data_IF_466183791969
#
_entry.id   IF_466183791969
#
_cell.length_a   1.000
_cell.length_b   1.000
_cell.length_c   1.000
_cell.angle_alpha   90.00
_cell.angle_beta   90.00
_cell.angle_gamma   90.00
#
_symmetry.space_group_name_H-M   'P 1'
#
loop_
_entity.id
_entity.type
_entity.pdbx_description
1 polymer ?
#
# COMPACT_ATOMS: atom_id res chain seq x y z
N UNK A 1 16.26 62.17 15.70
CA UNK A 1 15.24 61.95 17.09
C UNK A 1 15.46 60.58 17.46
N UNK A 2 15.80 59.57 18.35
CA UNK A 2 15.99 58.30 18.67
C UNK A 2 14.69 57.46 18.84
N UNK A 3 15.06 56.56 18.79
CA UNK A 3 14.30 55.43 19.73
C UNK A 3 12.47 55.00 19.83
N UNK A 4 12.24 54.22 19.89
CA UNK A 4 11.50 52.81 20.79
C UNK A 4 10.57 52.40 20.32
N UNK A 5 10.30 50.73 19.72
CA UNK A 5 10.06 49.82 19.90
C UNK A 5 9.66 49.74 21.64
N UNK A 6 8.41 49.08 22.08
CA UNK A 6 8.23 48.02 22.66
C UNK A 6 7.18 46.97 22.47
N UNK A 7 7.58 45.46 22.90
CA UNK A 7 6.81 44.19 22.30
C UNK A 7 5.57 44.69 23.42
N UNK A 8 4.67 44.53 22.68
CA UNK A 8 3.51 43.84 23.50
C UNK A 8 3.73 41.79 23.50
N UNK A 9 3.50 41.40 24.47
CA UNK A 9 3.41 40.16 24.26
C UNK A 9 2.15 39.76 24.46
N UNK A 10 1.60 39.07 23.14
CA UNK A 10 -0.10 38.38 23.89
C UNK A 10 -0.29 37.40 23.39
N UNK A 11 -0.08 36.66 24.38
CA UNK A 11 -0.38 35.15 24.74
C UNK A 11 -2.00 35.06 24.10
N UNK A 12 -1.91 33.97 23.27
CA UNK A 12 -2.75 33.26 22.24
C UNK A 12 -2.04 31.70 21.90
N UNK A 13 -1.68 30.91 23.56
CA UNK A 13 -1.84 29.76 23.64
C UNK A 13 -3.19 28.85 22.81
N UNK A 14 -2.96 28.93 21.61
CA UNK A 14 -4.52 28.46 20.89
C UNK A 14 -4.53 26.89 21.57
N UNK A 15 -5.36 26.55 22.72
CA UNK A 15 -5.46 25.04 22.83
C UNK A 15 -5.62 24.19 21.21
N UNK A 16 -4.01 23.31 21.64
CA UNK A 16 -3.75 21.65 20.79
C UNK A 16 -4.78 21.18 21.81
N UNK A 17 -6.48 20.72 21.75
CA UNK A 17 -6.70 19.37 22.33
C UNK A 17 -6.27 18.86 21.41
N UNK A 18 -5.26 17.43 22.03
CA UNK A 18 -4.45 16.67 21.31
C UNK A 18 -5.66 15.51 22.02
N UNK A 19 -6.49 15.23 21.19
CA UNK A 19 -7.09 14.02 20.81
C UNK A 19 -6.39 12.91 21.23
N UNK A 20 -5.84 12.48 22.79
CA UNK A 20 -5.66 11.00 22.71
C UNK A 20 -5.98 9.93 22.15
N UNK A 21 -5.52 9.59 20.73
CA UNK A 21 -5.73 8.08 20.51
C UNK A 21 -5.81 7.54 21.43
N UNK A 22 -6.70 7.03 22.10
CA UNK A 22 -6.24 5.44 22.68
C UNK A 22 -6.40 4.41 21.67
N UNK A 23 -4.80 3.82 21.93
CA UNK A 23 -4.69 2.52 21.25
C UNK A 23 -5.42 1.71 21.84
N UNK A 24 -6.37 1.33 21.42
CA UNK A 24 -7.09 0.40 22.03
C UNK A 24 -6.11 -0.91 21.65
N UNK A 25 -5.03 -1.53 22.65
CA UNK A 25 -4.60 -2.68 22.83
C UNK A 25 -5.51 -4.01 22.95
N UNK A 26 -6.01 -4.10 22.22
CA UNK A 26 -7.20 -5.25 21.72
C UNK A 26 -5.72 -5.97 20.73
N UNK A 27 -5.12 -7.18 21.82
CA UNK A 27 -4.49 -8.20 22.16
C UNK A 27 -5.76 -8.96 21.18
N UNK A 28 -5.77 -9.10 19.85
CA UNK A 28 -6.64 -9.96 18.75
C UNK A 28 -5.24 -11.18 18.46
N UNK A 29 -5.12 -12.36 18.75
CA UNK A 29 -4.16 -13.10 17.99
C UNK A 29 -4.02 -12.49 16.85
N UNK A 30 -3.11 -11.90 16.39
CA UNK A 30 -3.18 -12.02 14.74
C UNK A 30 -2.14 -13.30 14.21
N UNK A 31 -2.96 -13.53 13.89
CA UNK A 31 -2.33 -14.70 12.60
C UNK A 31 -1.85 -13.97 11.93
N UNK A 32 -0.45 -13.79 12.36
CA UNK A 32 0.41 -12.90 11.41
C UNK A 32 0.62 -14.03 10.09
N UNK A 33 -0.34 -13.60 9.12
CA UNK A 33 0.60 -13.79 7.70
C UNK A 33 1.75 -13.68 7.44
N UNK A 34 2.41 -14.29 6.92
CA UNK A 34 3.56 -14.45 6.93
C UNK A 34 3.94 -13.05 6.23
N UNK A 35 4.96 -11.98 6.53
CA UNK A 35 4.75 -10.70 5.33
C UNK A 35 5.35 -11.16 4.21
N UNK A 36 6.33 -12.25 3.96
CA UNK A 36 6.68 -12.66 2.44
C UNK A 36 5.36 -13.10 1.33
N UNK A 37 4.44 -13.34 2.27
CA UNK A 37 3.28 -14.31 1.58
C UNK A 37 2.18 -12.98 1.46
N UNK A 38 2.38 -12.26 2.42
CA UNK A 38 1.57 -10.78 2.16
C UNK A 38 2.01 -9.67 0.94
N UNK A 39 3.11 -9.86 1.01
CA UNK A 39 4.14 -8.96 -0.55
C UNK A 39 4.05 -10.07 -1.55
N UNK A 40 3.77 -10.99 -1.39
CA UNK A 40 3.58 -11.45 -2.99
C UNK A 40 1.98 -11.49 -3.57
N UNK A 41 1.01 -12.04 -2.43
CA UNK A 41 -0.15 -11.48 -2.74
C UNK A 41 -0.12 -9.89 -3.42
N UNK A 42 0.28 -9.16 -2.61
CA UNK A 42 0.03 -7.72 -3.01
C UNK A 42 0.65 -7.39 -4.33
N UNK A 43 1.80 -8.25 -4.72
CA UNK A 43 2.75 -7.95 -6.54
C UNK A 43 1.68 -8.94 -7.05
N UNK A 44 1.25 -9.67 -7.02
CA UNK A 44 0.22 -10.59 -7.96
C UNK A 44 -0.93 -10.19 -8.24
N UNK A 45 -1.50 -9.18 -7.36
CA UNK A 45 -2.86 -8.88 -7.29
C UNK A 45 -2.53 -7.66 -8.09
N UNK A 46 -1.49 -7.01 -7.74
CA UNK A 46 -1.33 -5.15 -8.72
C UNK A 46 -0.99 -5.50 -10.07
N UNK A 47 0.05 -6.53 -10.74
CA UNK A 47 -0.05 -7.26 -11.81
C UNK A 47 -1.36 -7.40 -13.11
N UNK A 48 -2.13 -8.45 -11.71
CA UNK A 48 -3.11 -8.29 -12.50
C UNK A 48 -4.39 -7.13 -12.73
N UNK A 49 -3.94 -6.20 -11.60
CA UNK A 49 -5.09 -5.12 -11.84
C UNK A 49 -4.17 -4.02 -13.01
N UNK A 50 -3.25 -3.87 -13.31
CA UNK A 50 -2.57 -3.56 -14.02
C UNK A 50 -2.31 -3.51 -15.95
N UNK A 51 -2.41 -5.07 -15.74
CA UNK A 51 -2.97 -5.89 -16.80
C UNK A 51 -4.55 -5.93 -16.96
N UNK A 52 -5.53 -5.86 -16.42
CA UNK A 52 -6.87 -5.27 -16.69
C UNK A 52 -6.91 -3.75 -17.13
N UNK A 53 -6.73 -3.53 -16.84
CA UNK A 53 -6.23 -1.44 -16.78
C UNK A 53 -5.64 -1.16 -18.20
N UNK A 54 -4.80 -2.12 -18.42
CA UNK A 54 -4.07 -1.59 -19.62
C UNK A 54 -4.97 -2.01 -21.09
N UNK A 55 -6.22 -2.89 -20.97
CA UNK A 55 -6.89 -3.19 -21.72
C UNK A 55 -7.93 -2.09 -21.93
N UNK A 56 -8.08 -1.22 -21.04
CA UNK A 56 -9.19 -0.53 -21.51
C UNK A 56 -8.31 0.84 -21.72
N UNK A 57 -7.11 1.06 -22.04
CA UNK A 57 -6.27 2.37 -22.87
C UNK A 57 -6.53 1.46 -24.22
N UNK A 58 -6.51 2.48 -25.28
CA UNK A 58 -6.11 2.36 -26.84
C UNK A 58 -5.09 3.36 -27.01
N UNK A 59 -4.57 2.31 -28.81
CA UNK A 59 -3.81 2.65 -29.06
C UNK A 59 -2.10 3.01 -29.01
N UNK A 60 -1.63 4.00 -28.82
CA UNK A 60 0.21 3.64 -28.27
C UNK A 60 -0.16 3.61 -26.84
N UNK A 61 -0.90 4.24 -25.97
CA UNK A 61 -1.10 4.41 -24.57
C UNK A 61 -1.07 2.44 -24.00
N UNK A 62 -2.08 1.56 -25.00
CA UNK A 62 -2.04 0.56 -24.40
C UNK A 62 -0.64 -0.46 -24.87
N UNK A 63 -0.10 0.16 -25.77
CA UNK A 63 1.46 -0.69 -25.61
C UNK A 63 2.41 -0.16 -25.13
N UNK A 64 2.35 0.85 -24.39
CA UNK A 64 3.57 1.78 -23.35
C UNK A 64 3.04 1.10 -22.43
N UNK A 65 1.69 0.86 -21.94
CA UNK A 65 1.36 0.07 -20.79
C UNK A 65 1.81 -1.13 -20.47
N UNK A 66 1.55 -2.41 -21.79
CA UNK A 66 1.84 -3.48 -21.73
C UNK A 66 3.38 -3.45 -21.84
N UNK A 67 3.97 -3.07 -22.44
CA UNK A 67 5.51 -2.41 -22.23
C UNK A 67 6.17 -2.50 -21.01
N UNK A 68 5.46 -1.31 -20.06
CA UNK A 68 6.21 -1.85 -18.81
C UNK A 68 5.24 -2.85 -17.67
N UNK A 69 4.02 -3.35 -18.06
CA UNK A 69 3.62 -4.95 -17.52
C UNK A 69 4.49 -5.95 -17.63
N UNK A 70 5.27 -5.73 -18.75
CA UNK A 70 6.53 -6.51 -19.02
C UNK A 70 7.65 -6.46 -17.96
N UNK A 71 8.01 -5.56 -17.75
CA UNK A 71 9.38 -5.35 -16.99
C UNK A 71 8.93 -5.57 -15.37
N UNK A 72 7.53 -5.51 -15.15
CA UNK A 72 7.25 -6.58 -13.97
C UNK A 72 6.95 -8.05 -13.79
N UNK A 73 6.80 -8.47 -15.01
CA UNK A 73 6.76 -10.16 -15.30
C UNK A 73 7.30 -10.67 -14.28
N UNK A 74 8.55 -10.72 -14.23
CA UNK A 74 10.02 -11.77 -13.46
C UNK A 74 9.03 -11.33 -11.76
N UNK A 75 8.73 -9.85 -11.62
CA UNK A 75 8.28 -10.15 -10.04
C UNK A 75 7.00 -11.22 -9.61
N UNK A 76 6.11 -10.55 -11.00
CA UNK A 76 4.99 -11.53 -10.66
C UNK A 76 5.22 -13.28 -10.94
N UNK A 77 5.90 -13.27 -11.41
CA UNK A 77 6.59 -15.05 -11.68
C UNK A 77 7.14 -15.19 -10.12
N UNK A 78 7.68 -14.23 -9.41
CA UNK A 78 8.57 -14.92 -8.28
C UNK A 78 7.93 -14.80 -6.86
N UNK A 79 6.76 -13.96 -7.45
CA UNK A 79 5.97 -13.25 -6.37
C UNK A 79 4.42 -15.00 -6.59
N UNK A 80 4.29 -15.63 -7.48
CA UNK A 80 3.71 -16.76 -7.55
C UNK A 80 4.50 -18.26 -7.04
N UNK A 81 5.79 -18.05 -7.22
CA UNK A 81 6.44 -19.11 -6.81
C UNK A 81 6.50 -19.47 -5.22
N UNK A 82 6.53 -18.02 -4.68
CA UNK A 82 6.66 -18.06 -3.40
C UNK A 82 5.10 -18.05 -2.93
N UNK A 83 3.90 -18.43 -3.24
CA UNK A 83 2.45 -18.28 -3.00
C UNK A 83 2.91 -19.82 -3.14
N UNK A 84 2.99 -20.56 -4.27
CA UNK A 84 3.07 -21.34 -4.83
C UNK A 84 3.29 -22.54 -3.47
N UNK A 85 4.92 -22.02 -3.04
CA UNK A 85 5.63 -22.70 -2.16
C UNK A 85 5.14 -22.87 -0.77
N UNK A 86 4.17 -21.95 -0.16
CA UNK A 86 3.47 -21.90 0.97
C UNK A 86 2.05 -22.42 0.75
N UNK A 87 1.82 -23.30 -0.61
CA UNK A 87 0.91 -24.00 -0.54
C UNK A 87 -0.58 -22.86 -0.86
N UNK A 88 -0.20 -21.85 -1.47
CA UNK A 88 -1.57 -21.04 -1.60
C UNK A 88 -1.73 -20.92 -3.42
N UNK A 89 -2.58 -21.43 -3.71
CA UNK A 89 -2.63 -21.70 -5.62
C UNK A 89 -3.89 -20.35 -5.77
N UNK A 90 -2.58 -19.80 -6.75
CA UNK A 90 -3.10 -19.10 -7.23
C UNK A 90 -4.14 -18.98 -8.70
N UNK A 91 -5.55 -18.81 -8.13
CA UNK A 91 -6.48 -18.52 -8.92
C UNK A 91 -6.87 -17.19 -9.72
N UNK A 92 -7.75 -17.78 -10.61
CA UNK A 92 -8.53 -16.12 -11.49
C UNK A 92 -9.42 -15.09 -11.08
N UNK A 93 -9.12 -15.33 -9.48
CA UNK A 93 -10.00 -14.14 -8.53
C UNK A 93 -9.05 -13.13 -7.86
N UNK A 94 -9.26 -12.17 -7.55
CA UNK A 94 -8.54 -11.06 -6.50
C UNK A 94 -8.54 -11.93 -5.13
N UNK A 95 -7.04 -12.09 -4.84
CA UNK A 95 -6.57 -13.03 -3.63
C UNK A 95 -6.29 -12.28 -2.68
N UNK A 96 -7.28 -12.54 -1.52
CA UNK A 96 -7.11 -11.83 0.10
C UNK A 96 -6.52 -13.34 1.26
N UNK A 97 -5.41 -12.04 1.65
CA UNK A 97 -4.32 -13.50 2.64
C UNK A 97 -5.72 -14.01 3.82
N UNK A 98 -5.80 -15.09 3.94
CA UNK A 98 -6.79 -15.34 4.94
C UNK A 98 -6.07 -16.14 5.65
N UNK A 99 -6.39 -15.69 7.42
CA UNK A 99 -6.36 -16.28 8.16
C UNK A 99 -7.08 -17.41 8.26
N UNK A 100 -6.49 -18.58 8.62
CA UNK A 100 -7.41 -19.87 8.98
C UNK A 100 -7.19 -20.20 10.87
#
# INVERSE_FOLDING_TARGET
MLRKTPALLGLLTALATVTAFAADTNSDKQNTVDPEVELALTIVNDYRTLRNSCSDLDGQARMDCFYRLRIGLWDYKAAREILTAHGIRVESGEMVAQSN
#
